data_IF_269646755765
#
_entry.id   IF_269646755765
#
_cell.length_a   1.000
_cell.length_b   1.000
_cell.length_c   1.000
_cell.angle_alpha   90.00
_cell.angle_beta   90.00
_cell.angle_gamma   90.00
#
_symmetry.space_group_name_H-M   'P 1'
#
loop_
_entity.id
_entity.type
_entity.pdbx_description
1 polymer ?
#
# COMPACT_ATOMS: atom_id res chain seq x y z
N UNK A 1 -2.74 -5.69 -9.62
CA UNK A 1 -1.34 -6.48 -9.82
C UNK A 1 -1.73 -7.67 -9.50
N UNK A 2 -1.07 -8.92 -10.00
CA UNK A 2 -1.60 -10.07 -9.42
C UNK A 2 0.22 -10.55 -8.91
N UNK A 3 0.38 -11.20 -7.48
CA UNK A 3 1.54 -11.53 -6.52
C UNK A 3 0.67 -13.18 -6.74
N UNK A 4 1.93 -14.25 -6.94
CA UNK A 4 1.11 -15.67 -6.55
C UNK A 4 2.48 -16.33 -5.71
N UNK A 5 3.46 -15.73 -5.82
CA UNK A 5 4.60 -16.02 -4.95
C UNK A 5 6.10 -14.83 -4.93
N UNK A 6 6.97 -15.40 -4.05
CA UNK A 6 8.43 -14.07 -3.58
C UNK A 6 8.66 -13.60 -4.92
N UNK A 7 8.89 -14.53 -5.92
CA UNK A 7 9.61 -13.80 -7.00
C UNK A 7 8.72 -12.28 -7.38
N UNK A 8 7.25 -12.55 -8.01
CA UNK A 8 6.70 -11.83 -7.89
C UNK A 8 6.42 -10.55 -7.51
N UNK A 9 6.78 -10.90 -6.23
CA UNK A 9 6.66 -9.56 -5.38
C UNK A 9 8.13 -8.61 -5.46
N UNK A 10 9.76 -9.79 -5.48
CA UNK A 10 10.88 -9.05 -5.43
C UNK A 10 10.59 -8.08 -7.32
N UNK A 11 10.09 -8.69 -8.08
CA UNK A 11 10.04 -8.31 -9.61
C UNK A 11 9.44 -6.47 -9.28
N UNK A 12 8.23 -6.28 -8.50
CA UNK A 12 7.58 -5.12 -8.51
C UNK A 12 8.53 -4.54 -7.45
N UNK A 13 9.14 -4.94 -6.23
CA UNK A 13 9.87 -3.89 -5.37
C UNK A 13 11.11 -3.67 -5.95
N UNK A 14 11.41 -4.55 -7.27
CA UNK A 14 12.25 -3.50 -7.82
C UNK A 14 12.54 -2.33 -9.14
N UNK A 15 10.90 -2.64 -9.16
CA UNK A 15 9.99 -1.58 -10.54
C UNK A 15 9.86 -0.27 -9.57
N UNK A 16 9.56 -0.65 -8.02
CA UNK A 16 9.24 0.55 -7.18
C UNK A 16 10.28 1.19 -7.22
N UNK A 17 11.62 0.81 -6.89
CA UNK A 17 12.75 1.44 -6.36
C UNK A 17 13.60 1.81 -8.28
N UNK A 18 13.60 1.49 -9.50
CA UNK A 18 13.45 2.21 -10.70
C UNK A 18 12.49 3.54 -10.90
N UNK A 19 11.25 3.48 -10.17
CA UNK A 19 10.42 4.67 -10.02
C UNK A 19 11.06 5.42 -9.30
N UNK A 20 11.42 5.28 -8.22
CA UNK A 20 11.93 5.85 -7.15
C UNK A 20 12.78 6.65 -7.38
N UNK A 21 13.90 5.97 -8.52
CA UNK A 21 15.23 6.51 -8.73
C UNK A 21 14.85 7.88 -9.67
N UNK A 22 14.22 7.42 -10.81
CA UNK A 22 13.78 8.33 -11.41
C UNK A 22 13.22 9.89 -11.06
N UNK A 23 12.34 9.51 -9.90
CA UNK A 23 12.42 10.77 -9.01
C UNK A 23 12.77 11.40 -8.82
N UNK A 24 14.03 10.92 -7.91
CA UNK A 24 15.34 11.54 -7.63
C UNK A 24 15.76 12.62 -8.51
N UNK A 25 16.33 11.94 -9.82
CA UNK A 25 16.71 12.61 -10.60
C UNK A 25 16.28 13.75 -11.16
N UNK A 26 14.53 13.59 -11.50
CA UNK A 26 14.01 14.67 -11.72
C UNK A 26 13.71 15.76 -10.30
N UNK A 27 14.29 15.54 -9.47
CA UNK A 27 14.08 16.40 -8.19
C UNK A 27 15.57 17.60 -8.41
N UNK A 28 16.66 16.58 -8.38
CA UNK A 28 17.89 16.88 -8.67
C UNK A 28 18.01 18.33 -10.09
N UNK A 29 17.01 17.91 -11.00
CA UNK A 29 17.19 19.34 -11.67
C UNK A 29 16.70 20.68 -11.57
N UNK A 30 15.67 20.71 -10.32
CA UNK A 30 15.17 21.82 -9.64
C UNK A 30 15.86 22.72 -9.02
N UNK A 31 15.96 24.04 -9.79
CA UNK A 31 17.09 24.54 -9.10
C UNK A 31 16.08 25.82 -8.29
N UNK A 32 15.16 26.45 -8.43
CA UNK A 32 14.60 27.22 -7.50
C UNK A 32 13.20 26.63 -6.31
N UNK A 33 13.72 27.27 -5.06
CA UNK A 33 12.90 26.61 -4.56
C UNK A 33 11.16 26.59 -3.94
N UNK A 34 10.83 28.06 -4.35
CA UNK A 34 9.67 27.78 -4.77
C UNK A 34 8.85 27.21 -5.66
N UNK A 35 9.87 27.00 -6.69
CA UNK A 35 8.92 26.59 -8.16
C UNK A 35 9.37 24.87 -8.16
N UNK A 36 10.15 24.30 -6.98
CA UNK A 36 10.39 22.93 -6.87
C UNK A 36 9.11 22.29 -5.76
N UNK A 37 8.93 23.10 -4.93
CA UNK A 37 7.67 22.91 -4.12
C UNK A 37 6.68 22.82 -5.14
N UNK A 38 6.46 24.01 -5.76
CA UNK A 38 4.93 23.75 -6.83
C UNK A 38 5.39 22.50 -7.68
N UNK A 39 6.27 22.51 -8.33
CA UNK A 39 6.39 20.98 -9.21
C UNK A 39 5.85 19.45 -8.53
N UNK A 40 6.80 19.80 -7.46
CA UNK A 40 6.37 18.62 -5.88
C UNK A 40 5.15 18.09 -6.57
N UNK A 41 4.25 19.55 -5.70
CA UNK A 41 2.73 19.27 -5.39
C UNK A 41 1.95 19.79 -6.71
N UNK A 42 2.35 19.96 -7.63
CA UNK A 42 1.15 20.14 -8.67
C UNK A 42 1.32 19.78 -10.26
N UNK A 43 2.48 19.67 -10.53
CA UNK A 43 3.46 19.45 -11.43
C UNK A 43 3.55 18.05 -12.02
N UNK A 44 3.82 16.94 -13.02
CA UNK A 44 3.84 15.84 -13.34
C UNK A 44 5.15 15.35 -13.10
N UNK A 45 6.57 15.86 -12.56
CA UNK A 45 7.64 15.43 -12.48
C UNK A 45 7.96 14.10 -11.97
N UNK A 46 6.41 13.38 -11.17
CA UNK A 46 6.58 12.25 -10.45
C UNK A 46 5.94 11.28 -11.66
N UNK A 47 5.72 9.53 -11.11
CA UNK A 47 5.23 8.61 -11.79
C UNK A 47 4.57 7.48 -10.61
N UNK A 48 3.59 7.15 -11.24
CA UNK A 48 3.30 5.59 -10.49
C UNK A 48 3.79 5.01 -9.80
N UNK A 49 4.07 4.05 -9.17
CA UNK A 49 5.34 3.48 -8.57
C UNK A 49 5.44 2.23 -9.56
N UNK A 50 3.93 1.37 -10.31
CA UNK A 50 3.92 0.52 -10.86
C UNK A 50 3.84 0.87 -12.30
N UNK A 51 2.68 1.17 -12.48
CA UNK A 51 2.12 1.72 -14.00
C UNK A 51 2.91 2.56 -14.31
N UNK A 52 2.99 2.70 -15.99
CA UNK A 52 3.80 3.76 -16.60
C UNK A 52 3.13 5.47 -16.63
N UNK A 53 2.28 6.14 -15.01
CA UNK A 53 1.45 6.83 -15.65
C UNK A 53 1.88 8.47 -14.51
N UNK A 54 1.75 9.50 -15.20
CA UNK A 54 2.46 10.20 -14.59
C UNK A 54 1.69 10.65 -13.46
N UNK A 55 2.34 11.62 -12.41
CA UNK A 55 1.60 11.92 -11.01
C UNK A 55 2.58 13.25 -10.48
N UNK A 56 1.67 13.81 -9.81
CA UNK A 56 2.95 14.71 -8.83
C UNK A 56 3.62 13.54 -7.83
N UNK A 57 4.58 14.85 -7.38
CA UNK A 57 5.23 14.01 -6.51
C UNK A 57 4.97 13.45 -5.39
N UNK A 58 4.13 14.16 -4.57
CA UNK A 58 3.23 13.98 -3.42
C UNK A 58 2.53 12.78 -3.58
N UNK A 59 1.67 12.78 -4.70
CA UNK A 59 0.93 11.34 -5.17
C UNK A 59 1.72 9.94 -5.80
N UNK A 60 2.73 10.57 -6.05
CA UNK A 60 3.90 9.32 -6.13
C UNK A 60 4.84 8.82 -4.59
N UNK A 61 5.07 9.55 -3.70
CA UNK A 61 5.30 9.28 -2.60
C UNK A 61 4.60 8.47 -1.60
N UNK A 62 3.37 9.19 -1.60
CA UNK A 62 1.88 8.69 -0.81
C UNK A 62 1.58 6.94 -1.76
N UNK A 63 1.64 6.67 -3.15
CA UNK A 63 1.40 5.42 -3.69
C UNK A 63 2.42 4.48 -3.19
N UNK A 64 4.31 5.30 -3.51
CA UNK A 64 5.00 4.10 -3.05
C UNK A 64 5.38 3.58 -2.05
N UNK A 65 4.71 4.15 -0.93
CA UNK A 65 4.60 3.91 0.32
C UNK A 65 3.29 2.85 0.83
N UNK A 66 2.12 2.45 -0.49
CA UNK A 66 0.86 2.23 0.16
C UNK A 66 1.74 1.19 -0.52
N UNK A 67 2.17 0.86 -2.07
CA UNK A 67 2.39 -0.33 -2.45
C UNK A 67 3.55 -1.14 -1.53
N UNK A 68 4.25 -0.53 -1.17
CA UNK A 68 6.00 -1.41 -0.13
C UNK A 68 4.94 -1.90 1.18
N UNK A 69 3.99 -1.60 1.64
CA UNK A 69 3.05 -1.96 2.84
C UNK A 69 2.42 -3.25 2.07
N UNK A 70 1.53 -2.91 0.83
CA UNK A 70 1.02 -4.47 -0.29
C UNK A 70 1.42 -5.27 -0.46
N UNK A 71 2.99 -5.25 -0.87
CA UNK A 71 3.82 -6.68 -1.52
C UNK A 71 4.75 -7.11 -0.28
N UNK A 72 4.89 -6.46 0.97
CA UNK A 72 5.55 -7.07 2.00
C UNK A 72 3.98 -7.69 3.04
N UNK A 73 2.78 -6.95 3.04
CA UNK A 73 1.32 -7.88 3.52
C UNK A 73 1.57 -9.34 2.62
N UNK A 74 1.55 -9.02 1.19
CA UNK A 74 1.50 -9.83 0.29
C UNK A 74 2.25 -11.37 1.00
N UNK A 75 3.51 -10.62 0.80
CA UNK A 75 4.69 -11.71 1.73
C UNK A 75 3.92 -12.43 2.83
N UNK A 76 3.74 -11.80 3.77
CA UNK A 76 2.84 -12.61 4.86
C UNK A 76 1.51 -13.60 4.60
N UNK A 77 0.84 -12.98 3.70
CA UNK A 77 0.05 -13.44 3.31
C UNK A 77 -0.18 -15.19 2.61
N UNK A 78 0.71 -14.49 1.91
CA UNK A 78 1.05 -15.90 0.62
C UNK A 78 1.30 -17.22 1.75
N UNK A 79 2.41 -16.82 3.41
CA UNK A 79 3.15 -17.77 3.92
C UNK A 79 1.81 -18.58 4.97
N UNK A 80 1.10 -17.24 5.16
CA UNK A 80 -0.43 -17.59 5.93
C UNK A 80 -1.43 -18.73 5.22
N UNK A 81 -1.48 -18.15 4.43
CA UNK A 81 -2.80 -18.82 3.70
C UNK A 81 -2.55 -19.48 2.10
N UNK A 82 -1.89 -20.62 2.29
CA UNK A 82 -1.51 -21.68 1.40
C UNK A 82 -2.29 -21.58 0.14
N UNK A 83 -3.86 -21.30 0.52
CA UNK A 83 -5.22 -21.51 -0.29
C UNK A 83 -5.38 -19.96 -1.77
N UNK A 84 -4.99 -18.97 -1.06
CA UNK A 84 -5.15 -18.16 -1.80
C UNK A 84 -5.17 -18.25 -2.78
N UNK A 85 -4.53 -19.27 -3.97
CA UNK A 85 -4.30 -18.91 -5.17
C UNK A 85 -3.65 -17.74 -5.89
N UNK A 86 -2.99 -17.15 -4.93
CA UNK A 86 -2.38 -15.60 -5.62
C UNK A 86 -3.25 -14.69 -4.54
N UNK A 87 -2.40 -13.29 -5.15
CA UNK A 87 -3.15 -12.09 -4.33
C UNK A 87 -3.17 -10.98 -5.35
N UNK A 88 -4.64 -10.22 -5.71
CA UNK A 88 -4.74 -9.10 -6.43
C UNK A 88 -4.16 -7.86 -5.45
N UNK A 89 -3.60 -7.14 -5.81
CA UNK A 89 -2.95 -6.24 -4.93
C UNK A 89 -3.67 -4.43 -6.45
N UNK A 90 -4.44 -3.93 -5.46
CA UNK A 90 -4.34 -2.54 -6.34
C UNK A 90 -4.48 -1.73 -4.86
N UNK A 91 -4.06 -1.41 -4.26
CA UNK A 91 -3.79 0.18 -3.05
C UNK A 91 -3.92 1.82 -4.37
N UNK A 92 -4.98 2.65 -3.55
CA UNK A 92 -4.91 3.93 -3.76
C UNK A 92 -6.44 4.00 -4.08
N UNK A 93 -6.36 4.96 -4.81
CA UNK A 93 -7.43 6.09 -4.32
C UNK A 93 -8.37 5.73 -5.54
N UNK A 94 -7.69 5.28 -6.86
CA UNK A 94 -8.67 4.78 -7.97
C UNK A 94 -8.53 3.48 -7.93
N UNK A 95 -8.57 2.57 -7.21
CA UNK A 95 -8.32 1.01 -7.14
C UNK A 95 -9.52 0.12 -7.96
N UNK A 96 -9.23 -0.68 -8.99
CA UNK A 96 -10.26 -0.91 -9.88
C UNK A 96 -10.86 -2.22 -9.03
N UNK A 97 -10.92 -2.73 -7.82
CA UNK A 97 -11.04 -3.44 -6.54
C UNK A 97 -11.84 -2.80 -5.18
N UNK A 98 -12.31 -4.23 -4.86
CA UNK A 98 -12.99 -3.58 -3.63
C UNK A 98 -12.43 -3.38 -2.58
N UNK A 99 -10.93 -3.94 -2.16
CA UNK A 99 -10.33 -3.82 -1.04
C UNK A 99 -8.68 -3.61 -2.15
N UNK A 100 -8.06 -2.66 -0.96
CA UNK A 100 -6.44 -2.96 -1.24
C UNK A 100 -6.08 -4.26 -2.51
N UNK A 101 -6.18 -5.29 -1.02
CA UNK A 101 -5.56 -6.88 -1.40
C UNK A 101 -6.44 -7.95 -1.14
N UNK A 102 -6.80 -8.76 -2.25
CA UNK A 102 -7.63 -9.53 -1.96
C UNK A 102 -7.27 -11.31 -2.99
N UNK A 103 -7.81 -12.37 -2.12
CA UNK A 103 -6.91 -13.72 -2.67
C UNK A 103 -7.58 -13.82 -4.45
N UNK A 104 -7.22 -14.39 -5.46
CA UNK A 104 -7.49 -15.13 -6.19
C UNK A 104 -8.59 -16.11 -5.86
N UNK A 105 -8.17 -16.59 -4.74
CA UNK A 105 -9.82 -17.49 -4.14
C UNK A 105 -10.98 -16.46 -3.30
N UNK A 106 -12.30 -17.30 -4.23
CA UNK A 106 -13.01 -15.97 -3.97
C UNK A 106 -13.22 -15.85 -2.36
N UNK A 107 -13.31 -14.72 -1.68
CA UNK A 107 -13.75 -14.57 -0.39
C UNK A 107 -12.96 -15.48 0.64
N UNK A 108 -11.62 -15.55 0.66
CA UNK A 108 -10.90 -16.53 0.90
C UNK A 108 -10.20 -15.02 2.04
N UNK A 109 -9.26 -13.80 1.45
CA UNK A 109 -8.42 -13.40 1.86
C UNK A 109 -8.84 -11.84 1.58
N UNK A 110 -8.94 -10.79 2.55
CA UNK A 110 -9.79 -9.91 1.88
C UNK A 110 -8.31 -8.40 2.84
N UNK A 111 -8.10 -7.53 2.15
CA UNK A 111 -7.26 -6.06 3.16
C UNK A 111 -6.97 -4.89 2.82
N UNK A 112 -7.10 -4.02 3.37
CA UNK A 112 -7.15 -2.46 3.30
C UNK A 112 -5.22 -2.67 3.86
N UNK A 113 -4.93 -1.43 2.90
CA UNK A 113 -3.40 -1.06 3.56
C UNK A 113 -3.25 0.27 3.41
N UNK A 114 -2.11 1.16 3.84
CA UNK A 114 -1.48 2.10 3.50
C UNK A 114 -0.48 2.37 4.43
N UNK A 115 0.45 3.67 4.63
CA UNK A 115 1.40 3.99 5.41
C UNK A 115 0.80 5.63 5.45
N UNK A 116 1.37 5.78 6.54
CA UNK A 116 0.88 6.79 7.43
C UNK A 116 2.07 7.67 8.23
N UNK A 117 1.58 8.96 8.85
CA UNK A 117 2.76 9.22 10.32
C UNK A 117 2.01 8.56 11.70
N UNK A 118 0.80 8.75 11.43
CA UNK A 118 0.15 7.86 12.40
C UNK A 118 -1.02 7.25 12.14
N UNK A 119 -1.23 6.06 12.34
CA UNK A 119 -2.46 5.10 11.92
C UNK A 119 -3.75 5.85 12.36
N UNK A 120 -3.99 7.16 13.08
CA UNK A 120 -5.05 7.75 13.56
C UNK A 120 -4.95 9.12 12.04
N UNK A 121 -4.07 9.36 11.67
CA UNK A 121 -3.79 10.31 10.80
C UNK A 121 -5.04 10.33 9.42
N UNK A 122 -6.01 11.40 9.25
CA UNK A 122 -6.92 11.78 8.46
C UNK A 122 -8.25 10.17 8.83
N UNK A 123 -8.14 9.97 9.86
CA UNK A 123 -9.40 9.05 10.22
C UNK A 123 -9.25 7.62 8.99
N UNK A 124 -7.85 7.18 8.88
CA UNK A 124 -7.39 6.14 7.38
C UNK A 124 -7.82 5.11 7.70
N UNK A 125 -7.33 4.38 9.29
CA UNK A 125 -8.08 3.16 10.01
C UNK A 125 -9.21 3.23 10.45
N UNK A 126 -9.61 4.33 10.51
CA UNK A 126 -11.32 4.04 11.28
C UNK A 126 -11.70 3.95 10.02
N UNK A 127 -11.57 4.53 8.51
CA UNK A 127 -12.45 4.16 7.29
C UNK A 127 -12.01 2.77 6.84
N UNK A 128 -10.84 2.63 6.70
CA UNK A 128 -10.30 0.95 6.30
C UNK A 128 -11.18 -0.21 7.36
N UNK A 129 -11.32 0.55 8.46
CA UNK A 129 -12.02 -0.61 9.19
C UNK A 129 -13.63 -0.77 9.15
N UNK A 130 -14.11 0.61 8.80
CA UNK A 130 -15.36 0.42 8.24
C UNK A 130 -15.80 -0.24 7.15
N UNK A 131 -14.91 -0.20 6.04
CA UNK A 131 -14.99 -1.20 4.81
C UNK A 131 -14.81 -2.70 5.42
N UNK A 132 -13.53 -2.82 5.85
CA UNK A 132 -13.93 -4.36 6.36
C UNK A 132 -14.74 -5.01 6.98
N UNK A 133 -15.42 -3.95 7.45
CA UNK A 133 -16.47 -4.66 8.55
C UNK A 133 -17.51 -4.87 7.35
N UNK A 134 -17.45 -4.68 6.61
CA UNK A 134 -19.07 -4.71 5.20
C UNK A 134 -18.47 -6.02 4.34
N UNK A 135 -17.14 -6.46 4.59
CA UNK A 135 -16.47 -7.29 3.52
C UNK A 135 -16.54 -8.56 3.92
N UNK A 136 -16.76 -9.73 3.28
CA UNK A 136 -17.49 -10.99 3.11
C UNK A 136 -16.27 -12.09 3.13
N UNK A 137 -14.98 -11.30 3.56
CA UNK A 137 -13.82 -12.53 3.04
C UNK A 137 -13.71 -13.24 4.69
N UNK A 138 -13.03 -14.18 4.86
CA UNK A 138 -13.11 -15.30 5.88
C UNK A 138 -11.99 -14.26 6.51
N UNK A 139 -10.65 -14.62 5.99
CA UNK A 139 -9.56 -13.29 6.47
C UNK A 139 -9.76 -12.02 6.43
N UNK A 140 -9.64 -10.92 7.04
CA UNK A 140 -10.00 -9.94 6.67
C UNK A 140 -8.82 -9.09 7.83
N UNK A 141 -8.19 -8.32 7.24
CA UNK A 141 -6.97 -7.35 7.76
C UNK A 141 -6.69 -6.10 7.40
N UNK A 142 -6.42 -5.19 8.34
CA UNK A 142 -5.82 -3.77 8.04
C UNK A 142 -4.02 -3.72 7.90
N UNK A 143 -3.32 -4.03 7.15
CA UNK A 143 -2.07 -3.71 7.14
C UNK A 143 -1.57 -2.35 7.37
N UNK A 144 -0.83 -1.66 8.12
CA UNK A 144 0.00 -0.32 7.48
C UNK A 144 1.36 -0.07 8.00
N UNK A 145 1.72 0.82 7.71
CA UNK A 145 3.22 1.46 8.36
C UNK A 145 3.09 2.84 8.78
N UNK A 146 4.17 2.96 9.99
CA UNK A 146 3.75 4.06 10.64
C UNK A 146 4.83 4.22 11.61
N UNK A 147 5.61 5.38 11.93
CA UNK A 147 6.83 5.24 12.72
C UNK A 147 6.21 5.35 13.93
N UNK A 148 7.46 4.48 14.63
CA UNK A 148 7.12 4.62 16.23
C UNK A 148 6.00 3.49 16.84
N UNK A 149 5.33 2.48 15.43
CA UNK A 149 5.20 1.28 15.69
C UNK A 149 5.64 0.45 15.44
N UNK A 150 5.91 -0.87 16.40
CA UNK A 150 7.02 -2.52 16.17
C UNK A 150 6.47 -3.17 14.84
N UNK A 151 6.81 -3.76 14.14
CA UNK A 151 5.77 -5.03 13.13
C UNK A 151 5.15 -5.97 13.84
N UNK A 152 4.29 -6.64 13.47
CA UNK A 152 3.40 -7.50 13.98
C UNK A 152 2.33 -6.95 14.33
N UNK A 153 1.61 -7.67 15.49
CA UNK A 153 -0.18 -7.77 15.28
C UNK A 153 -0.26 -6.62 16.31
N UNK A 154 -1.61 -5.54 16.34
CA UNK A 154 -1.39 -4.76 17.10
C UNK A 154 -3.30 -4.92 17.96
N UNK A 155 -3.45 -5.24 18.55
CA UNK A 155 -5.05 -5.78 18.92
C UNK A 155 -5.98 -4.48 19.79
N UNK A 156 -5.31 -3.62 20.23
CA UNK A 156 -5.52 -2.53 20.90
C UNK A 156 -6.21 -1.64 19.27
N UNK A 157 -5.78 -1.76 18.37
CA UNK A 157 -6.35 -0.65 17.21
C UNK A 157 -7.37 -1.68 16.55
N UNK A 158 -7.71 -2.67 16.86
CA UNK A 158 -8.88 -4.19 16.48
C UNK A 158 -9.98 -3.38 16.74
N UNK A 159 -10.53 -2.44 16.11
CA UNK A 159 -11.99 -1.62 16.79
C UNK A 159 -12.86 -2.82 16.05
N UNK A 160 -12.90 -3.72 15.03
CA UNK A 160 -13.91 -4.39 14.21
C UNK A 160 -14.08 -5.55 14.51
N UNK A 161 -14.49 -6.57 14.75
CA UNK A 161 -14.60 -8.24 15.01
C UNK A 161 -14.44 -8.40 13.62
N UNK A 162 -13.57 -9.97 14.05
CA UNK A 162 -12.84 -10.85 12.78
C UNK A 162 -11.90 -9.74 12.18
N UNK A 163 -11.73 -8.11 12.63
CA UNK A 163 -10.28 -7.62 11.42
C UNK A 163 -9.03 -7.91 12.27
N UNK A 164 -8.05 -8.34 11.62
CA UNK A 164 -6.89 -7.99 12.43
C UNK A 164 -6.14 -6.70 12.02
N UNK A 165 -5.10 -5.78 12.76
CA UNK A 165 -4.58 -5.00 12.17
C UNK A 165 -3.49 -4.93 12.99
N UNK A 166 -2.43 -4.88 11.28
CA UNK A 166 -0.76 -5.45 11.79
C UNK A 166 0.08 -4.62 10.91
N UNK A 167 0.80 -3.81 11.82
CA UNK A 167 1.65 -2.81 11.46
C UNK A 167 3.26 -4.09 10.43
N UNK A 168 3.45 -3.32 9.29
CA UNK A 168 4.53 -3.83 8.54
C UNK A 168 5.85 -3.29 8.59
N UNK A 169 6.74 -4.16 8.28
CA UNK A 169 8.16 -3.28 7.90
C UNK A 169 8.29 -3.26 6.41
N UNK A 170 8.92 -2.20 6.15
CA UNK A 170 8.84 -1.07 4.70
C UNK A 170 10.52 -0.96 4.60
#
# INVERSE_FOLDING_TARGET
>A
MIVRNQSDIEQHLATIEASTRRAIEALGSLARPADALRQMKFGTIGRHPIEDRALNLVEQINQTFSYLVALNAAKWLLETHLDTGGLSLAPGAHASQRLDIMSLQPNLVGAEVFAATSPSSNRKLDKDLKRLARDSSQHRYAFFYSPGYAPGRHSKLEKVTGVQVHCIDI
#
